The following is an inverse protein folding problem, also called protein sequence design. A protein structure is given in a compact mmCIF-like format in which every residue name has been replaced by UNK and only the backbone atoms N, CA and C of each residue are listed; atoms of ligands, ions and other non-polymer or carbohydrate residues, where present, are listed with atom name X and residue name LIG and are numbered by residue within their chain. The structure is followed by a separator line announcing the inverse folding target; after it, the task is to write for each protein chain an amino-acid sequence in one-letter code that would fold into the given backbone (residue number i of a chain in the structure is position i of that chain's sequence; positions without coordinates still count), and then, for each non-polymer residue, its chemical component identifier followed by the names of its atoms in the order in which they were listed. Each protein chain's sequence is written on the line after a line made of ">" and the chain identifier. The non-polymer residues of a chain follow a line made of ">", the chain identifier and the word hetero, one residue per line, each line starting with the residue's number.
data_IF_784617650875
#
_entry.id   IF_784617650875
#
_cell.length_a   1.000
_cell.length_b   1.000
_cell.length_c   1.000
_cell.angle_alpha   90.00
_cell.angle_beta   90.00
_cell.angle_gamma   90.00
#
_symmetry.space_group_name_H-M   'P 1'
#
loop_
_entity.id
_entity.type
_entity.pdbx_description
1 polymer ?
#
# COMPACT_ATOMS: atom_id res chain seq x y z
N UNK A 1 19.85 10.14 8.85
CA UNK A 1 19.46 9.37 8.72
C UNK A 1 18.17 8.95 7.57
N UNK A 2 19.02 7.97 7.10
CA UNK A 2 18.29 6.79 5.57
C UNK A 2 17.40 5.93 6.34
N UNK A 3 15.63 6.43 6.22
CA UNK A 3 14.78 5.73 6.44
C UNK A 3 14.64 4.74 5.70
N UNK A 4 15.75 3.26 5.46
CA UNK A 4 15.62 2.39 4.55
C UNK A 4 14.46 1.46 5.33
N UNK A 5 13.13 2.79 4.91
CA UNK A 5 11.98 1.45 5.13
C UNK A 5 12.18 0.30 4.33
N UNK A 6 12.20 -0.93 4.71
CA UNK A 6 13.23 -2.16 3.87
C UNK A 6 11.58 -2.67 3.17
N UNK A 7 9.90 -2.13 3.32
CA UNK A 7 9.05 -2.73 2.32
C UNK A 7 8.12 -1.73 2.21
N UNK A 8 8.55 -0.90 1.09
CA UNK A 8 7.99 0.35 0.68
C UNK A 8 5.94 -0.36 -0.01
N UNK A 9 6.59 -1.46 -0.33
CA UNK A 9 5.16 -2.04 -0.93
C UNK A 9 3.51 -2.14 0.26
N UNK A 10 4.03 -2.14 1.56
CA UNK A 10 3.43 -1.74 2.33
C UNK A 10 2.23 -0.76 2.25
N UNK A 11 3.18 0.15 2.06
CA UNK A 11 2.34 2.12 2.03
C UNK A 11 1.19 1.85 0.46
N UNK A 12 1.91 1.19 -0.22
CA UNK A 12 0.70 0.98 -1.65
C UNK A 12 -0.84 0.36 -1.20
N UNK A 13 -0.68 -0.68 -0.49
CA UNK A 13 -1.76 -1.73 0.31
C UNK A 13 -2.71 0.24 1.27
N UNK A 14 -2.18 0.71 2.05
CA UNK A 14 -2.36 1.37 2.87
C UNK A 14 -2.99 2.35 2.68
N UNK A 15 -3.14 2.63 1.44
CA UNK A 15 -3.61 3.59 0.50
C UNK A 15 -5.32 3.15 -0.03
N UNK A 16 -5.18 1.97 -0.09
CA UNK A 16 -6.60 1.07 -0.45
C UNK A 16 -7.63 1.28 0.69
N UNK A 17 -8.96 2.09 0.20
CA UNK A 17 -9.78 1.75 0.62
C UNK A 17 -10.54 0.25 0.47
N UNK A 18 -12.01 -0.08 1.34
CA UNK A 18 -12.46 -1.51 1.19
C UNK A 18 -13.04 -1.38 0.10
N UNK A 19 -13.46 -0.33 -0.44
CA UNK A 19 -14.12 -0.58 -1.88
C UNK A 19 -13.17 -0.70 -2.85
N UNK A 20 -11.96 0.15 -3.07
CA UNK A 20 -11.27 -0.50 -4.12
C UNK A 20 -10.22 -1.73 -3.88
N UNK A 21 -10.20 -2.72 -2.73
CA UNK A 21 -9.84 -3.89 -2.41
C UNK A 21 -10.67 -4.80 -3.02
N UNK A 22 -11.89 -4.04 -2.82
CA UNK A 22 -13.10 -4.93 -3.89
C UNK A 22 -13.07 -5.14 -5.13
N UNK A 23 -13.13 -4.00 -6.18
CA UNK A 23 -12.38 -3.91 -7.17
C UNK A 23 -11.16 -5.10 -7.46
N UNK A 24 -10.11 -4.68 -7.16
CA UNK A 24 -8.69 -4.93 -7.12
C UNK A 24 -8.59 -6.63 -6.76
N UNK A 25 -9.94 -6.84 -6.04
CA UNK A 25 -10.54 -8.22 -5.71
C UNK A 25 -8.87 -8.52 -4.85
N UNK A 26 -8.72 -7.63 -3.84
CA UNK A 26 -7.56 -8.15 -3.35
C UNK A 26 -8.56 -8.12 -1.56
N UNK A 27 -7.67 -8.97 -0.75
CA UNK A 27 -8.30 -8.91 0.94
C UNK A 27 -7.67 -7.05 1.16
N UNK A 28 -8.96 -6.95 2.34
CA UNK A 28 -8.41 -5.36 2.54
C UNK A 28 -7.95 -6.09 4.45
N UNK A 29 -6.57 -5.24 3.75
CA UNK A 29 -5.52 -5.39 5.36
C UNK A 29 -5.99 -3.99 6.60
N UNK A 30 -6.51 -4.32 7.18
CA UNK A 30 -6.71 -3.72 8.43
C UNK A 30 -5.39 -2.77 8.73
N UNK A 31 -3.84 -3.33 8.96
CA UNK A 31 -3.02 -2.95 8.94
C UNK A 31 -2.05 -3.40 7.86
N UNK A 32 -1.00 -2.69 7.65
CA UNK A 32 -0.04 -3.63 6.65
C UNK A 32 1.32 -2.82 6.81
N UNK A 33 1.76 -2.59 8.16
CA UNK A 33 2.75 -2.12 8.75
C UNK A 33 3.81 -3.59 8.49
N UNK A 34 3.22 -4.45 8.77
CA UNK A 34 3.80 -5.77 8.52
C UNK A 34 3.90 -6.79 6.96
N UNK A 35 3.39 -6.12 6.42
CA UNK A 35 2.92 -6.37 4.86
C UNK A 35 4.36 -6.72 3.96
N UNK A 36 5.36 -7.68 3.87
CA UNK A 36 6.52 -7.60 3.28
C UNK A 36 6.42 -7.95 1.98
N UNK A 37 7.75 -7.22 1.23
CA UNK A 37 8.23 -7.25 -0.19
C UNK A 37 7.09 -9.05 -0.90
N UNK A 38 6.99 -10.08 -0.43
CA UNK A 38 7.27 -11.35 -0.64
C UNK A 38 5.06 -11.15 -0.86
N UNK A 39 5.00 -10.75 0.51
CA UNK A 39 3.30 -10.98 0.74
C UNK A 39 2.57 -10.02 -0.04
N UNK A 40 3.26 -8.68 -0.07
CA UNK A 40 2.93 -8.11 -1.57
C UNK A 40 2.55 -8.73 -2.78
N UNK A 41 3.97 -9.37 -3.04
CA UNK A 41 4.08 -10.04 -4.23
C UNK A 41 3.18 -11.02 -4.87
N UNK A 42 2.58 -11.81 -3.55
CA UNK A 42 1.57 -13.20 -3.12
C UNK A 42 0.00 -12.56 -3.26
N UNK A 43 -0.18 -11.22 -3.02
CA UNK A 43 -0.95 -10.63 -3.30
C UNK A 43 -1.68 -9.63 -4.71
N UNK A 44 -0.61 -9.97 -5.36
CA UNK A 44 -0.78 -9.55 -7.11
C UNK A 44 -1.81 -10.10 -7.70
N UNK A 45 -3.20 -10.20 -7.81
CA UNK A 45 -4.20 -11.48 -8.01
C UNK A 45 -3.63 -11.41 -9.97
N UNK A 46 -3.41 -12.91 -10.30
CA UNK A 46 -3.23 -13.44 -11.58
C UNK A 46 -3.73 -12.49 -12.55
N UNK A 47 -4.69 -11.57 -12.50
CA UNK A 47 -5.51 -10.45 -13.51
C UNK A 47 -4.30 -9.57 -14.04
N UNK A 48 -3.58 -8.79 -13.24
CA UNK A 48 -2.48 -8.18 -13.70
C UNK A 48 -1.36 -8.62 -14.16
N UNK A 49 -0.92 -8.27 -15.38
CA UNK A 49 0.36 -8.44 -15.97
C UNK A 49 1.78 -8.49 -15.20
N UNK A 50 1.58 -7.48 -15.01
CA UNK A 50 2.98 -6.74 -13.80
C UNK A 50 2.78 -6.48 -12.83
N UNK A 51 3.20 -6.49 -11.82
CA UNK A 51 3.66 -5.48 -10.75
C UNK A 51 3.30 -4.01 -10.78
N UNK A 52 3.93 -3.54 -11.69
CA UNK A 52 4.26 -2.24 -12.01
C UNK A 52 2.29 -1.65 -12.46
N UNK A 53 1.70 -2.42 -13.09
CA UNK A 53 0.01 -2.52 -13.71
C UNK A 53 -0.70 -1.68 -11.80
N UNK A 54 -0.41 -3.24 -11.23
CA UNK A 54 -0.96 -3.86 -10.07
C UNK A 54 -0.38 -2.39 -9.03
N UNK A 55 0.35 -1.38 -9.06
CA UNK A 55 1.30 -0.59 -8.50
C UNK A 55 0.48 0.49 -9.34
N UNK A 56 0.33 1.03 -10.50
CA UNK A 56 -0.65 2.04 -10.95
C UNK A 56 -1.81 2.07 -10.58
N UNK A 57 -2.61 1.17 -10.89
CA UNK A 57 -3.88 1.13 -10.36
C UNK A 57 -4.18 1.27 -8.71
N UNK A 58 -2.96 0.70 -7.62
CA UNK A 58 -3.53 1.66 -6.50
C UNK A 58 -3.14 2.69 -6.98
N UNK A 59 -2.32 3.52 -7.32
CA UNK A 59 -1.99 4.77 -7.17
C UNK A 59 -3.06 5.64 -7.93
N UNK A 60 -3.69 5.05 -8.63
CA UNK A 60 -4.73 6.26 -9.47
C UNK A 60 -5.92 6.05 -8.47
N UNK A 61 -6.42 5.19 -7.62
CA UNK A 61 -7.22 5.17 -6.15
C UNK A 61 -6.78 5.60 -4.92
N UNK A 62 -5.69 5.73 -4.97
CA UNK A 62 -4.70 5.96 -3.69
C UNK A 62 -5.00 6.67 -2.74
N UNK A 63 -5.11 6.58 -1.57
CA UNK A 63 -6.07 7.85 -0.14
C UNK A 63 -5.09 8.00 0.64
N UNK A 64 -4.18 9.28 0.34
CA UNK A 64 -3.41 9.12 1.65
C UNK A 64 -4.01 9.15 2.88
N UNK A 65 -5.03 9.64 3.25
CA UNK A 65 -5.73 9.90 5.04
C UNK A 65 -5.79 8.17 5.10
N UNK A 66 -6.83 7.09 4.58
CA UNK A 66 -6.37 6.53 4.78
C UNK A 66 -5.10 5.13 4.85
N UNK A 67 -4.10 5.71 3.90
CA UNK A 67 -2.72 5.47 4.45
C UNK A 67 -2.13 5.46 5.46
N UNK A 68 -2.49 6.88 6.15
CA UNK A 68 -1.91 7.68 7.61
C UNK A 68 -3.01 6.08 8.62
N UNK A 69 -3.78 6.65 8.25
CA UNK A 69 -4.58 5.30 9.34
C UNK A 69 -4.18 4.30 9.47
N UNK A 70 -3.99 3.16 8.66
CA UNK A 70 -3.26 1.89 7.78
C UNK A 70 -1.80 1.79 8.14
N UNK A 71 -1.43 2.41 8.27
CA UNK A 71 -0.04 2.14 8.25
C UNK A 71 1.28 3.29 9.03
N UNK A 72 1.57 2.70 9.98
CA UNK A 72 2.34 4.04 10.81
C UNK A 72 3.22 4.58 10.64
N UNK A 73 4.25 3.59 9.50
CA UNK A 73 5.67 4.35 9.01
C UNK A 73 5.33 5.11 7.88
N UNK A 74 3.95 4.84 7.40
CA UNK A 74 3.76 5.98 6.16
C UNK A 74 3.35 7.10 6.92
N UNK A 75 2.06 7.18 7.97
CA UNK A 75 1.93 8.49 8.70
C UNK A 75 2.93 9.37 9.01
N UNK A 76 4.31 8.45 9.56
CA UNK A 76 5.51 9.14 10.10
C UNK A 76 6.28 9.84 9.60
N UNK A 77 6.66 9.22 7.27
CA UNK A 77 6.78 9.71 6.62
C UNK A 77 6.02 11.02 6.31
N UNK A 78 5.03 10.88 5.77
CA UNK A 78 3.95 11.93 5.62
C UNK A 78 4.22 12.74 6.77
N UNK A 79 3.38 12.78 8.20
CA UNK A 79 4.06 13.76 9.03
C UNK A 79 5.29 14.74 9.31
N UNK A 80 6.69 13.55 8.77
CA UNK A 80 7.87 14.45 8.65
C UNK A 80 8.50 14.74 7.65
N UNK A 81 7.34 15.14 6.19
CA UNK A 81 8.23 15.02 5.18
C UNK A 81 6.95 16.28 4.61
N UNK A 82 5.30 16.14 5.27
CA UNK A 82 4.72 17.20 4.76
C UNK A 82 4.78 18.75 5.57
N UNK A 83 5.49 19.39 4.36
CA UNK A 83 5.74 20.80 4.93
C UNK A 83 5.24 21.68 4.65
#
# INVERSE_FOLDING_TARGET
>A
MIVVIKEIESWYLAGLDNKVCRQLKINNFADTDNVTKEKFNALIPKKFTSRIDFMSEILKKFSIEIAKQKNNSFQYFVEKYDC
#
